data_IF_616520266879
#
_entry.id   IF_616520266879
#
_cell.length_a   1.000
_cell.length_b   1.000
_cell.length_c   1.000
_cell.angle_alpha   90.00
_cell.angle_beta   90.00
_cell.angle_gamma   90.00
#
_symmetry.space_group_name_H-M   'P 1'
#
loop_
_entity.id
_entity.type
_entity.pdbx_description
1 polymer ?
#
# COMPACT_ATOMS: atom_id res chain seq x y z
N UNK A 1 -15.96 -2.92 12.68
CA UNK A 1 -16.76 -3.21 11.28
C UNK A 1 -16.13 -1.41 10.89
N UNK A 2 -15.04 -0.53 11.07
CA UNK A 2 -14.75 0.44 10.71
C UNK A 2 -13.51 0.40 9.95
N UNK A 3 -12.78 -0.81 9.63
CA UNK A 3 -11.34 -1.23 9.03
C UNK A 3 -11.27 -1.31 7.96
N UNK A 4 -12.37 -2.11 7.50
CA UNK A 4 -12.35 -2.80 6.45
C UNK A 4 -13.04 -1.77 5.19
N UNK A 5 -13.18 -0.29 5.33
CA UNK A 5 -14.01 0.79 5.03
C UNK A 5 -12.70 1.27 4.18
N UNK A 6 -11.66 1.44 4.56
CA UNK A 6 -10.59 2.53 4.79
C UNK A 6 -9.83 2.12 3.61
N UNK A 7 -9.25 0.93 3.46
CA UNK A 7 -8.59 -0.01 2.89
C UNK A 7 -8.91 -0.27 1.68
N UNK A 8 -10.28 -0.42 1.28
CA UNK A 8 -11.15 -0.56 0.29
C UNK A 8 -10.96 0.84 -0.95
N UNK A 9 -11.38 2.02 -0.54
CA UNK A 9 -10.66 3.58 -1.18
C UNK A 9 -9.28 3.26 -1.70
N UNK A 10 -7.95 2.82 -0.54
CA UNK A 10 -6.80 3.50 -0.80
C UNK A 10 -6.71 2.44 -2.75
N UNK A 11 -7.42 0.95 -2.41
CA UNK A 11 -7.14 0.50 -3.33
C UNK A 11 -6.85 0.73 -4.68
N UNK A 12 -8.28 1.90 -5.16
CA UNK A 12 -8.44 2.44 -6.00
C UNK A 12 -7.08 3.30 -6.56
N UNK A 13 -6.62 3.99 -5.61
CA UNK A 13 -5.75 5.11 -5.78
C UNK A 13 -4.29 4.44 -5.92
N UNK A 14 -3.85 3.57 -4.81
CA UNK A 14 -2.65 2.69 -4.86
C UNK A 14 -2.82 1.32 -5.27
N UNK A 15 -1.43 1.04 -6.05
CA UNK A 15 -1.33 -0.34 -6.64
C UNK A 15 -0.01 -1.38 -5.73
N UNK A 16 -0.35 -2.01 -5.52
CA UNK A 16 0.72 -3.42 -4.88
C UNK A 16 1.41 -4.15 -5.90
N UNK A 17 2.15 -4.29 -6.24
CA UNK A 17 2.58 -5.23 -6.82
C UNK A 17 3.97 -6.39 -6.14
N UNK A 18 4.02 -7.68 -6.14
CA UNK A 18 4.64 -8.76 -5.38
C UNK A 18 6.19 -8.55 -6.37
N UNK A 19 7.15 -8.79 -4.81
CA UNK A 19 8.32 -8.86 -6.36
C UNK A 19 9.51 -9.78 -5.42
N UNK A 20 10.66 -10.37 -5.71
CA UNK A 20 11.41 -11.60 -5.16
C UNK A 20 11.51 -10.92 -3.85
N UNK A 21 12.01 -9.89 -3.08
CA UNK A 21 12.58 -9.04 -1.94
C UNK A 21 10.99 -9.00 -1.18
N UNK A 22 9.96 -8.35 -1.60
CA UNK A 22 8.96 -7.62 -1.29
C UNK A 22 8.11 -7.44 -1.77
N UNK A 23 7.39 -6.25 -1.94
CA UNK A 23 6.09 -5.42 -2.50
C UNK A 23 6.68 -4.37 -3.13
N UNK A 24 6.44 -3.89 -4.04
CA UNK A 24 6.67 -2.36 -4.91
C UNK A 24 4.86 -1.59 -4.87
N UNK A 25 4.97 -0.65 -3.93
CA UNK A 25 3.63 -0.11 -3.84
C UNK A 25 3.49 1.17 -4.61
N UNK A 26 3.27 1.50 -5.61
CA UNK A 26 2.86 2.46 -6.77
C UNK A 26 1.94 3.39 -6.84
N UNK A 27 1.18 4.21 -7.63
CA UNK A 27 0.26 4.80 -8.02
C UNK A 27 -0.14 4.57 -8.90
N UNK A 28 -1.29 4.54 -9.09
CA UNK A 28 -2.17 4.13 -10.01
C UNK A 28 -2.40 5.01 -11.05
N UNK A 29 -2.20 6.20 -10.93
CA UNK A 29 -3.09 6.86 -12.20
C UNK A 29 -1.82 7.34 -12.50
N UNK A 30 -0.53 7.60 -12.29
CA UNK A 30 0.60 8.31 -12.65
C UNK A 30 1.66 6.98 -13.15
N UNK A 31 1.25 5.26 -12.36
CA UNK A 31 2.25 4.90 -12.40
C UNK A 31 3.90 4.42 -11.77
N UNK A 32 3.77 5.62 -11.17
CA UNK A 32 4.91 6.01 -10.47
C UNK A 32 5.15 5.33 -8.73
N UNK A 33 6.46 4.69 -8.77
CA UNK A 33 6.61 4.10 -7.45
C UNK A 33 6.76 4.87 -6.43
N UNK A 34 6.12 4.74 -5.14
CA UNK A 34 5.90 5.23 -4.14
C UNK A 34 6.85 5.11 -3.15
N UNK A 35 7.14 3.75 -2.78
CA UNK A 35 7.81 2.89 -2.04
C UNK A 35 7.69 1.49 -2.60
N UNK A 36 9.28 0.98 -2.18
CA UNK A 36 9.56 -0.25 -2.18
C UNK A 36 9.76 -0.94 -0.73
N UNK A 37 9.02 -1.96 -0.43
CA UNK A 37 8.75 -2.60 1.34
C UNK A 37 9.69 -4.07 0.73
N UNK A 38 10.23 -3.80 1.55
CA UNK A 38 11.39 -5.16 1.81
C UNK A 38 10.52 -5.98 2.92
N UNK A 39 10.53 -7.25 2.77
CA UNK A 39 10.09 -8.12 3.96
C UNK A 39 10.61 -9.43 3.92
N UNK A 40 10.66 -9.93 4.77
CA UNK A 40 11.62 -11.10 5.59
C UNK A 40 10.55 -12.06 5.44
N UNK A 41 10.92 -12.77 3.94
CA UNK A 41 10.12 -14.05 3.98
C UNK A 41 10.30 -14.90 4.73
N UNK A 42 10.90 -15.11 5.55
CA UNK A 42 10.56 -15.93 7.40
C UNK A 42 9.67 -15.84 7.81
N UNK A 43 9.00 -14.20 7.55
CA UNK A 43 7.71 -13.96 8.97
C UNK A 43 6.70 -14.51 8.21
N UNK A 44 5.37 -14.31 8.74
CA UNK A 44 4.26 -14.63 8.66
C UNK A 44 3.89 -13.70 7.53
N UNK A 45 3.41 -14.80 6.14
CA UNK A 45 2.48 -14.06 5.41
C UNK A 45 1.31 -12.99 5.40
N UNK A 46 0.82 -13.41 6.56
CA UNK A 46 -0.54 -12.68 7.37
C UNK A 46 0.37 -11.00 8.27
N UNK A 47 1.50 -11.25 8.37
CA UNK A 47 1.98 -10.10 9.25
C UNK A 47 2.43 -9.28 7.70
N UNK A 48 3.22 -9.91 7.01
CA UNK A 48 4.06 -9.47 5.60
C UNK A 48 2.45 -8.57 4.93
N UNK A 49 1.26 -8.93 4.84
CA UNK A 49 -0.12 -8.81 4.49
C UNK A 49 -0.01 -7.39 4.96
N UNK A 50 -0.49 -7.64 6.37
CA UNK A 50 -0.88 -6.26 7.20
C UNK A 50 0.15 -5.13 7.48
N UNK A 51 1.47 -5.45 7.08
CA UNK A 51 2.13 -4.56 6.97
C UNK A 51 2.15 -3.57 6.13
N UNK A 52 1.92 -4.07 4.47
CA UNK A 52 1.62 -4.22 3.18
C UNK A 52 0.86 -2.53 3.14
N UNK A 53 -0.71 -3.74 3.52
CA UNK A 53 -2.07 -3.04 3.59
C UNK A 53 -1.88 -1.64 4.73
N UNK A 54 -1.14 -1.49 6.02
CA UNK A 54 -0.86 -0.05 6.83
C UNK A 54 0.27 0.41 6.14
N UNK A 55 1.31 0.23 5.16
CA UNK A 55 1.74 1.16 4.25
C UNK A 55 0.62 1.59 3.19
N UNK A 56 0.07 0.99 2.57
CA UNK A 56 -0.78 1.68 1.69
C UNK A 56 -2.09 2.58 2.09
N UNK A 57 -2.19 2.22 2.99
CA UNK A 57 -2.96 3.38 3.85
C UNK A 57 -2.36 4.23 4.16
N UNK A 58 -1.42 4.53 5.06
CA UNK A 58 -0.40 5.78 5.26
C UNK A 58 0.16 6.51 3.75
N UNK A 59 -0.29 5.54 3.00
CA UNK A 59 0.53 6.58 1.54
C UNK A 59 -0.81 7.58 0.46
N UNK A 60 -1.76 6.65 1.11
CA UNK A 60 -3.37 7.15 0.67
C UNK A 60 -3.59 8.46 1.31
N UNK A 61 -3.45 8.34 2.97
CA UNK A 61 -3.77 9.67 3.82
C UNK A 61 -2.93 10.50 3.51
N UNK A 62 -1.24 10.65 3.53
CA UNK A 62 -0.30 11.04 3.04
C UNK A 62 -0.57 12.28 1.43
N UNK A 63 -1.37 10.86 0.60
CA UNK A 63 -1.57 11.92 -0.71
C UNK A 63 -3.02 12.49 -0.43
N UNK A 64 -3.76 12.98 0.26
CA UNK A 64 -5.09 13.07 0.44
C UNK A 64 -4.33 14.30 1.55
N UNK A 65 -4.02 14.20 2.17
CA UNK A 65 -3.05 15.85 2.90
C UNK A 65 -2.17 16.73 1.46
N UNK A 66 -1.75 16.25 0.61
CA UNK A 66 -1.62 16.56 -0.81
C UNK A 66 -2.68 17.32 -1.76
N UNK A 67 -3.76 16.54 -1.50
CA UNK A 67 -4.39 16.70 -2.79
C UNK A 67 -4.61 16.14 -3.83
N UNK A 68 -3.93 14.88 -3.87
CA UNK A 68 -3.72 14.00 -4.92
C UNK A 68 -4.74 12.93 -4.99
N UNK A 69 -5.26 12.55 -4.38
CA UNK A 69 -6.41 11.56 -3.83
C UNK A 69 -7.67 12.17 -3.21
N UNK A 70 -8.84 12.00 -4.27
CA UNK A 70 -10.31 12.68 -3.53
C UNK A 70 -11.16 11.49 -3.17
#
# INVERSE_FOLDING_TARGET
MAEERKTGKARQFIGVRRCAAGYVIFDRASQRTLVQMLVVNQADDLLNTRLRDAVVDAYFEYGKALNIYR
#
